data_IF_770540714196
#
_entry.id   IF_770540714196
#
_cell.length_a   1.000
_cell.length_b   1.000
_cell.length_c   1.000
_cell.angle_alpha   90.00
_cell.angle_beta   90.00
_cell.angle_gamma   90.00
#
_symmetry.space_group_name_H-M   'P 1'
#
loop_
_entity.id
_entity.type
_entity.pdbx_description
1 polymer ?
#
# COMPACT_ATOMS: atom_id res chain seq x y z
N UNK A 1 10.94 -8.58 -0.28
CA UNK A 1 11.12 -7.70 -1.33
C UNK A 1 10.77 -8.26 -2.69
N UNK A 2 11.42 -8.99 -3.42
CA UNK A 2 11.57 -10.25 -4.63
C UNK A 2 10.34 -10.90 -4.52
N UNK A 3 10.25 -11.33 -3.38
CA UNK A 3 8.90 -12.28 -3.13
C UNK A 3 7.50 -11.76 -3.41
N UNK A 4 7.56 -10.56 -2.89
CA UNK A 4 6.58 -9.76 -3.33
C UNK A 4 6.23 -9.23 -4.47
N UNK A 5 7.72 -8.56 -5.23
CA UNK A 5 7.45 -8.21 -6.73
C UNK A 5 7.02 -9.65 -7.40
N UNK A 6 7.72 -10.74 -7.65
CA UNK A 6 7.12 -11.43 -8.21
C UNK A 6 5.88 -12.23 -7.92
N UNK A 7 5.00 -12.79 -6.72
CA UNK A 7 3.94 -12.53 -6.44
C UNK A 7 2.94 -11.72 -7.19
N UNK A 8 3.53 -10.24 -7.24
CA UNK A 8 2.78 -9.14 -8.02
C UNK A 8 2.94 -9.03 -9.59
N UNK A 9 3.38 -9.96 -9.90
CA UNK A 9 4.01 -9.96 -11.24
C UNK A 9 4.64 -8.21 -12.02
N UNK A 10 5.39 -7.83 -10.62
CA UNK A 10 5.88 -6.35 -10.55
C UNK A 10 7.45 -6.82 -11.63
N UNK A 11 7.27 -5.93 -12.73
CA UNK A 11 8.62 -5.46 -13.29
C UNK A 11 9.30 -4.47 -12.69
N UNK A 12 9.71 -4.64 -11.68
CA UNK A 12 9.99 -3.49 -10.58
C UNK A 12 11.62 -2.88 -11.27
N UNK A 13 11.81 -1.53 -11.86
CA UNK A 13 12.95 -0.59 -12.29
C UNK A 13 13.46 -0.18 -11.19
N UNK A 14 12.75 -0.07 -9.99
CA UNK A 14 13.57 0.85 -8.79
C UNK A 14 12.40 0.47 -7.73
N UNK A 15 12.82 0.41 -6.16
CA UNK A 15 12.73 0.60 -5.08
C UNK A 15 13.27 1.54 -3.84
N UNK A 16 12.67 2.67 -3.39
CA UNK A 16 13.40 3.85 -2.85
C UNK A 16 12.26 3.85 -1.14
N UNK A 17 12.97 3.51 -0.40
CA UNK A 17 12.38 3.87 1.21
C UNK A 17 11.74 5.41 1.37
N UNK A 18 10.54 5.76 1.65
CA UNK A 18 10.45 6.68 2.02
C UNK A 18 10.14 7.32 3.25
N UNK A 19 11.53 8.05 3.88
CA UNK A 19 11.45 8.31 5.00
C UNK A 19 10.61 8.93 5.99
N UNK A 20 9.71 9.73 5.52
CA UNK A 20 9.09 10.93 5.78
C UNK A 20 7.80 10.30 7.30
N UNK A 21 7.86 8.92 6.89
CA UNK A 21 6.45 7.88 7.39
C UNK A 21 7.14 7.55 9.33
N UNK A 22 6.75 7.34 10.00
CA UNK A 22 7.03 7.14 11.38
C UNK A 22 6.74 5.91 11.97
N UNK A 23 5.48 5.30 11.55
CA UNK A 23 4.38 4.30 11.91
C UNK A 23 4.78 3.47 10.96
N UNK A 24 4.74 3.02 9.31
CA UNK A 24 4.72 1.67 8.88
C UNK A 24 5.89 2.37 7.84
N UNK A 25 6.65 1.25 7.34
CA UNK A 25 7.90 1.52 6.79
C UNK A 25 7.58 1.63 5.45
N UNK A 26 8.12 2.56 4.43
CA UNK A 26 7.18 2.82 3.46
C UNK A 26 8.13 2.79 2.44
N UNK A 27 7.68 2.66 0.97
CA UNK A 27 8.70 2.32 0.31
C UNK A 27 7.90 2.84 -1.14
N UNK A 28 8.40 3.66 -2.32
CA UNK A 28 7.52 3.81 -3.37
C UNK A 28 8.01 2.67 -4.69
N UNK A 29 7.87 1.97 -4.98
CA UNK A 29 7.97 0.91 -6.32
C UNK A 29 7.74 1.62 -7.49
N UNK A 30 8.85 1.95 -8.37
CA UNK A 30 8.74 2.43 -9.95
C UNK A 30 9.12 0.87 -10.69
N UNK A 31 7.43 0.70 -11.85
CA UNK A 31 7.68 -0.56 -12.12
C UNK A 31 7.27 0.07 -13.87
N UNK A 32 7.46 -0.97 -14.92
CA UNK A 32 6.92 -0.52 -16.41
C UNK A 32 5.87 -0.44 -16.48
N UNK A 33 4.91 -0.89 -15.44
CA UNK A 33 3.34 -0.49 -15.58
C UNK A 33 2.54 0.81 -14.90
N UNK A 34 3.24 1.03 -14.35
CA UNK A 34 3.37 2.25 -12.86
C UNK A 34 3.84 2.39 -11.66
N UNK A 35 3.88 3.22 -11.20
CA UNK A 35 4.19 3.22 -9.66
C UNK A 35 3.28 2.92 -8.44
N UNK A 36 3.96 2.06 -7.65
CA UNK A 36 3.45 1.77 -6.65
C UNK A 36 3.57 2.18 -4.60
N UNK A 37 3.05 2.65 -4.25
CA UNK A 37 3.29 2.74 -2.67
C UNK A 37 2.97 1.20 -1.68
N UNK A 38 4.34 0.71 -1.64
CA UNK A 38 5.08 -0.27 -0.61
C UNK A 38 4.58 -0.09 0.90
N UNK A 39 4.26 -0.63 1.67
CA UNK A 39 3.82 -0.19 2.96
C UNK A 39 4.23 -1.75 3.60
N UNK A 40 5.46 -1.49 4.63
CA UNK A 40 5.10 -2.89 5.75
C UNK A 40 4.70 -2.19 6.86
N UNK A 41 3.81 -2.96 7.27
CA UNK A 41 2.68 -2.28 8.32
C UNK A 41 3.22 -2.69 9.86
N UNK A 42 3.18 -1.77 10.72
CA UNK A 42 3.80 -1.70 11.96
C UNK A 42 3.08 -2.78 12.36
N UNK A 43 3.28 -3.95 12.89
CA UNK A 43 2.51 -5.00 14.13
C UNK A 43 2.67 -4.53 15.31
N UNK A 44 3.60 -3.70 16.20
CA UNK A 44 3.80 -3.37 17.24
C UNK A 44 2.77 -2.24 17.21
N UNK A 45 2.56 -1.29 16.77
CA UNK A 45 1.50 -0.51 16.68
C UNK A 45 -0.12 -1.12 16.39
N UNK A 46 0.41 -1.64 15.24
CA UNK A 46 -1.46 -1.73 14.96
C UNK A 46 -1.42 -3.74 15.16
N UNK A 47 -1.59 -4.13 16.23
CA UNK A 47 -2.13 -5.66 16.62
C UNK A 47 -2.93 -6.56 15.74
N UNK A 48 -3.92 -5.97 15.14
CA UNK A 48 -4.52 -6.29 13.86
C UNK A 48 -4.41 -5.91 12.86
N UNK A 49 -3.49 -5.95 11.86
CA UNK A 49 -3.24 -5.29 10.39
C UNK A 49 -4.48 -5.90 10.14
N UNK A 50 -5.30 -6.76 9.22
CA UNK A 50 -6.74 -7.31 8.86
C UNK A 50 -7.80 -6.32 9.30
N UNK A 51 -7.61 -5.52 10.70
CA UNK A 51 -8.47 -5.01 10.41
C UNK A 51 -8.25 -3.36 9.98
N UNK A 52 -7.16 -3.22 9.81
CA UNK A 52 -6.66 -1.85 8.82
C UNK A 52 -6.98 -2.28 7.14
N UNK A 53 -6.93 -3.73 6.69
CA UNK A 53 -7.40 -3.83 5.11
C UNK A 53 -9.00 -3.40 5.08
N UNK A 54 -9.57 -4.24 6.13
CA UNK A 54 -11.11 -4.07 6.44
C UNK A 54 -11.60 -2.43 6.10
N UNK A 55 -10.84 -1.65 6.88
CA UNK A 55 -11.08 -0.46 7.88
C UNK A 55 -11.17 0.62 6.01
N UNK A 56 -9.93 0.24 5.46
CA UNK A 56 -9.49 0.49 4.25
C UNK A 56 -10.81 0.18 2.66
N UNK A 57 -11.16 -0.44 2.97
CA UNK A 57 -11.67 -1.19 1.99
C UNK A 57 -13.63 -0.70 2.84
N UNK A 58 -13.46 -0.36 2.93
CA UNK A 58 -15.14 0.01 3.72
C UNK A 58 -15.22 1.45 3.17
N UNK A 59 -14.20 2.19 3.68
CA UNK A 59 -13.69 3.69 3.39
C UNK A 59 -13.90 3.96 2.41
N UNK A 60 -13.12 3.04 1.12
CA UNK A 60 -13.18 3.17 -0.06
C UNK A 60 -14.51 2.41 -1.36
N UNK A 61 -15.54 1.95 -0.39
CA UNK A 61 -16.49 1.53 -0.70
C UNK A 61 -17.58 2.78 -0.52
N UNK A 62 -17.46 3.30 0.52
CA UNK A 62 -18.59 4.66 1.11
C UNK A 62 -17.94 5.57 -0.09
N UNK A 63 -17.02 5.69 -0.52
CA UNK A 63 -16.59 6.77 -1.36
C UNK A 63 -17.20 6.85 -2.42
N UNK A 64 -16.85 5.45 -3.03
CA UNK A 64 -17.32 4.75 -4.50
C UNK A 64 -18.85 5.10 -4.56
N UNK A 65 -19.26 4.67 -3.28
CA UNK A 65 -21.02 5.16 -3.84
C UNK A 65 -21.26 6.77 -3.53
N UNK A 66 -20.99 7.38 -2.56
CA UNK A 66 -21.01 8.82 -2.19
C UNK A 66 -20.56 9.82 -2.61
N UNK A 67 -19.58 9.45 -3.19
CA UNK A 67 -18.71 10.89 -4.01
C UNK A 67 -17.57 9.84 -5.26
N UNK A 68 -18.50 9.54 -6.47
CA UNK A 68 -17.77 8.82 -7.59
C UNK A 68 -16.28 9.20 -8.22
N UNK A 69 -17.09 10.77 -8.17
CA UNK A 69 -15.47 11.45 -8.63
C UNK A 69 -14.46 11.99 -7.81
N UNK A 70 -14.29 11.18 -6.53
CA UNK A 70 -13.29 11.51 -5.77
C UNK A 70 -11.68 11.10 -5.88
N UNK A 71 -11.96 9.91 -6.12
CA UNK A 71 -10.76 8.90 -6.37
C UNK A 71 -10.75 8.73 -7.95
#
# INVERSE_FOLDING_TARGET
MQEIFDQYQWEVTQCTPLHQGLINKTYVVETAHGDYILQTINHDIFKDPSAIDQNINTIGAYLKLNSPDYL
#
